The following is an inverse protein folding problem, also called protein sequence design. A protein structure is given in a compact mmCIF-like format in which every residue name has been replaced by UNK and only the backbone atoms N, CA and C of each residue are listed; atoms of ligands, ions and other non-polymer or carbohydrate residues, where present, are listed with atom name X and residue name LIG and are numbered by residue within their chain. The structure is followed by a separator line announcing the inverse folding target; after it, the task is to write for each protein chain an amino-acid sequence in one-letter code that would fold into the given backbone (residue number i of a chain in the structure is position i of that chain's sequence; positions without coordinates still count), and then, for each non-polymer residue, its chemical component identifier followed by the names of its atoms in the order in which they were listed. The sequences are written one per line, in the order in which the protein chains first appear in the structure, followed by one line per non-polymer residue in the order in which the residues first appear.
data_IF_373497707183
#
_entry.id   IF_373497707183
#
_cell.length_a   1.000
_cell.length_b   1.000
_cell.length_c   1.000
_cell.angle_alpha   90.00
_cell.angle_beta   90.00
_cell.angle_gamma   90.00
#
_symmetry.space_group_name_H-M   'P 1'
#
loop_
_entity.id
_entity.type
_entity.pdbx_description
1 polymer ?
#
# COMPACT_ATOMS: atom_id res chain seq x y z
N UNK A 1 -18.79 -13.11 -29.97
CA UNK A 1 -18.73 -11.53 -28.84
C UNK A 1 -18.22 -11.68 -28.07
N UNK A 2 -16.68 -11.02 -27.86
CA UNK A 2 -16.00 -10.74 -27.13
C UNK A 2 -15.76 -9.55 -26.10
N UNK A 3 -16.72 -9.56 -24.80
CA UNK A 3 -16.50 -8.76 -23.98
C UNK A 3 -15.05 -8.44 -23.50
N UNK A 4 -14.94 -7.24 -24.48
CA UNK A 4 -13.79 -6.13 -23.85
C UNK A 4 -14.18 -5.32 -22.67
N UNK A 5 -13.02 -6.17 -21.85
CA UNK A 5 -12.77 -5.32 -20.55
C UNK A 5 -12.65 -4.21 -20.33
N UNK A 6 -13.39 -3.30 -20.11
CA UNK A 6 -12.39 -1.84 -19.64
C UNK A 6 -11.58 -1.49 -18.39
N UNK A 7 -10.59 -1.24 -19.31
CA UNK A 7 -9.17 -1.44 -17.87
C UNK A 7 -9.47 0.36 -17.34
N UNK A 8 -9.93 0.68 -16.14
CA UNK A 8 -10.44 2.15 -15.68
C UNK A 8 -9.18 2.44 -15.69
N UNK A 9 -8.54 3.51 -16.54
CA UNK A 9 -7.87 4.53 -16.44
C UNK A 9 -7.78 5.32 -15.12
N UNK A 10 -7.24 5.20 -14.28
CA UNK A 10 -7.28 5.90 -13.03
C UNK A 10 -6.47 6.95 -13.14
N UNK A 11 -7.20 8.60 -13.19
CA UNK A 11 -7.13 9.42 -13.49
C UNK A 11 -5.53 10.07 -12.61
N UNK A 12 -5.16 10.95 -13.10
CA UNK A 12 -3.63 11.08 -12.59
C UNK A 12 -4.22 12.34 -11.18
N UNK A 13 -5.38 12.50 -10.61
CA UNK A 13 -5.16 13.00 -9.81
C UNK A 13 -5.54 11.80 -8.34
N UNK A 14 -5.88 10.80 -8.32
CA UNK A 14 -6.07 9.59 -7.73
C UNK A 14 -4.47 9.30 -7.13
N UNK A 15 -3.52 9.38 -8.26
CA UNK A 15 -1.66 9.35 -7.66
C UNK A 15 -1.74 10.29 -6.82
N UNK A 16 -2.30 11.60 -7.36
CA UNK A 16 -2.01 12.71 -6.49
C UNK A 16 -2.59 12.65 -5.42
N UNK A 17 -3.71 11.97 -5.21
CA UNK A 17 -3.85 11.77 -3.66
C UNK A 17 -3.01 11.16 -2.52
N UNK A 18 -2.33 10.37 -2.67
CA UNK A 18 -1.29 9.46 -2.39
C UNK A 18 -0.05 10.67 -1.64
N UNK A 19 0.12 11.70 -2.22
CA UNK A 19 0.85 12.65 -1.68
C UNK A 19 0.86 13.08 -0.59
N UNK A 20 -0.49 12.99 0.51
CA UNK A 20 -0.90 13.61 1.36
C UNK A 20 -0.26 12.65 2.76
N UNK A 21 0.57 13.36 3.96
CA UNK A 21 0.54 14.43 3.91
C UNK A 21 2.43 15.13 3.17
N UNK A 22 2.22 16.14 3.19
CA UNK A 22 3.12 17.45 2.90
C UNK A 22 3.59 17.89 3.67
N UNK A 23 5.42 18.44 3.38
CA UNK A 23 5.80 19.85 3.83
C UNK A 23 5.56 19.62 5.89
N UNK A 24 5.45 20.37 6.55
CA UNK A 24 4.95 20.66 7.78
C UNK A 24 4.31 20.37 8.19
N UNK A 25 2.85 19.73 7.70
CA UNK A 25 1.83 18.85 8.14
C UNK A 25 2.40 17.17 8.08
N UNK A 26 3.52 17.08 7.38
CA UNK A 26 4.13 15.89 7.63
C UNK A 26 5.20 15.51 8.37
N UNK A 27 5.78 16.66 8.53
CA UNK A 27 6.97 16.69 10.13
C UNK A 27 6.11 16.34 11.20
N UNK A 28 4.71 17.18 11.17
CA UNK A 28 3.93 17.02 12.29
C UNK A 28 3.26 16.10 13.02
N UNK A 29 2.97 15.05 11.54
CA UNK A 29 2.54 14.00 11.65
C UNK A 29 3.52 12.72 12.40
N UNK A 30 4.74 12.65 11.60
CA UNK A 30 5.96 12.03 12.10
C UNK A 30 6.20 12.29 13.45
N UNK A 31 6.86 13.49 13.75
CA UNK A 31 6.50 13.71 15.50
C UNK A 31 5.78 12.95 16.30
N UNK A 32 4.53 12.46 16.07
CA UNK A 32 3.69 11.46 16.84
C UNK A 32 3.91 10.15 16.52
N UNK A 33 4.73 9.54 16.10
CA UNK A 33 5.32 8.15 15.88
C UNK A 33 4.64 7.78 17.42
N UNK A 34 5.87 7.90 17.86
CA UNK A 34 6.12 7.39 19.41
C UNK A 34 4.58 7.49 20.34
N UNK A 35 3.53 8.27 20.07
CA UNK A 35 2.35 8.20 20.61
C UNK A 35 1.85 7.50 20.08
N UNK A 36 1.68 7.53 18.83
CA UNK A 36 1.11 5.85 17.78
C UNK A 36 1.33 4.58 18.57
N UNK A 37 2.61 4.11 18.77
CA UNK A 37 3.22 2.96 19.65
C UNK A 37 2.36 2.45 20.98
N UNK A 38 2.08 4.03 21.80
CA UNK A 38 1.54 3.73 22.72
C UNK A 38 0.27 3.56 23.07
N UNK A 39 -0.04 4.55 22.44
CA UNK A 39 -1.77 5.01 22.35
C UNK A 39 -2.19 5.57 21.24
N UNK A 40 -2.35 4.65 19.98
CA UNK A 40 -2.84 5.14 19.06
C UNK A 40 -4.34 6.06 18.71
N UNK A 41 -5.06 5.49 20.08
CA UNK A 41 -6.63 6.75 20.07
C UNK A 41 -5.95 8.21 20.23
N UNK A 42 -5.39 8.22 21.51
CA UNK A 42 -4.71 9.38 21.64
C UNK A 42 -3.90 9.99 20.67
N UNK A 43 -3.17 9.31 20.07
CA UNK A 43 -2.53 10.01 19.06
C UNK A 43 -3.08 10.98 18.00
N UNK A 44 -4.45 9.83 17.67
CA UNK A 44 -5.12 10.33 16.91
C UNK A 44 -6.08 11.61 16.83
N UNK A 45 -6.63 12.03 18.25
CA UNK A 45 -7.44 13.07 18.96
C UNK A 45 -6.12 14.47 18.98
N UNK A 46 -4.79 14.17 19.59
CA UNK A 46 -3.71 15.06 20.00
C UNK A 46 -3.15 15.68 17.90
N UNK A 47 -3.25 14.87 17.31
CA UNK A 47 -2.59 14.84 15.74
C UNK A 47 -3.80 16.01 15.46
N UNK A 48 -5.17 15.64 15.51
CA UNK A 48 -6.30 16.46 14.85
C UNK A 48 -6.36 17.84 15.51
N UNK A 49 -6.37 17.88 17.18
CA UNK A 49 -6.43 18.58 18.00
C UNK A 49 -4.81 20.02 17.22
N UNK A 50 -3.53 19.32 17.18
CA UNK A 50 -2.70 20.01 16.56
C UNK A 50 -2.49 20.87 15.44
N UNK A 51 -3.28 19.85 14.60
CA UNK A 51 -3.44 20.50 13.13
C UNK A 51 -4.35 21.66 13.04
N UNK A 52 -5.17 21.62 13.50
CA UNK A 52 -6.53 22.35 13.85
C UNK A 52 -5.76 23.69 14.21
N UNK A 53 -5.65 23.34 15.25
CA UNK A 53 -5.00 24.82 15.78
C UNK A 53 -3.87 25.50 15.40
N UNK A 54 -3.06 24.85 14.73
CA UNK A 54 -2.01 25.67 13.91
C UNK A 54 -2.58 25.64 12.18
N UNK A 55 -2.98 24.95 11.89
CA UNK A 55 -3.86 25.32 10.17
C UNK A 55 -5.22 25.86 10.11
N UNK A 56 -6.36 25.60 11.41
CA UNK A 56 -7.60 26.05 11.57
C UNK A 56 -8.60 25.27 10.80
N UNK A 57 -9.83 25.14 10.21
CA UNK A 57 -10.73 25.30 9.30
C UNK A 57 -10.64 25.59 8.69
N UNK A 58 -10.06 26.48 7.67
CA UNK A 58 -10.06 27.05 6.41
C UNK A 58 -9.22 26.58 5.25
N UNK A 59 -7.73 26.13 6.18
CA UNK A 59 -7.18 25.77 5.17
C UNK A 59 -7.48 24.08 4.78
N UNK A 60 -7.79 23.48 3.41
CA UNK A 60 -7.74 22.61 3.20
C UNK A 60 -6.29 21.35 3.72
N UNK A 61 -6.52 20.68 3.53
CA UNK A 61 -5.66 19.28 4.45
C UNK A 61 -4.49 19.22 3.37
N UNK A 62 -4.97 19.11 2.53
CA UNK A 62 -4.09 19.35 1.33
C UNK A 62 -3.43 20.30 0.82
N UNK A 63 -3.72 21.62 1.11
CA UNK A 63 -2.80 22.58 0.72
C UNK A 63 -1.45 22.80 1.61
N UNK A 64 -0.47 23.12 1.08
CA UNK A 64 0.58 23.34 1.95
C UNK A 64 0.28 24.79 2.19
N UNK A 65 0.75 25.36 4.16
CA UNK A 65 0.97 26.28 4.43
C UNK A 65 1.47 27.16 4.17
N UNK A 66 1.47 28.65 3.75
CA UNK A 66 2.13 29.30 3.75
C UNK A 66 2.95 29.97 4.65
N UNK A 67 4.35 30.19 4.44
CA UNK A 67 5.36 30.65 5.30
C UNK A 67 4.76 31.86 6.02
N UNK A 68 4.83 32.08 6.99
CA UNK A 68 4.57 33.55 7.87
C UNK A 68 2.81 33.89 7.92
N UNK A 69 2.06 33.13 7.38
CA UNK A 69 0.23 32.98 7.55
C UNK A 69 0.14 32.10 8.85
N UNK A 70 -0.97 33.32 10.07
CA UNK A 70 -1.76 32.83 10.96
C UNK A 70 -2.75 32.08 10.52
N UNK A 71 -2.94 31.29 10.42
CA UNK A 71 -4.54 30.22 10.28
C UNK A 71 -5.10 29.91 11.34
N UNK A 72 -4.75 30.41 12.73
CA UNK A 72 -5.45 29.46 13.66
C UNK A 72 -6.85 29.71 13.53
N UNK A 73 -7.96 29.46 13.97
CA UNK A 73 -9.22 29.70 13.53
C UNK A 73 -9.65 30.39 14.79
N UNK A 74 -10.98 31.33 13.99
CA UNK A 74 -11.66 32.53 15.09
C UNK A 74 -12.44 31.24 16.30
N UNK A 75 -12.69 31.96 17.28
CA UNK A 75 -13.27 31.16 18.60
C UNK A 75 -14.66 31.31 18.14
N UNK A 76 -15.34 30.17 18.31
CA UNK A 76 -16.73 29.81 18.39
C UNK A 76 -17.37 30.74 18.34
N UNK A 77 -17.60 31.78 19.78
CA UNK A 77 -17.98 32.55 21.04
C UNK A 77 -18.41 33.90 19.75
N UNK A 78 -17.12 34.37 18.77
CA UNK A 78 -17.31 35.48 18.02
C UNK A 78 -18.48 35.26 17.05
N UNK A 79 -18.82 34.22 16.43
CA UNK A 79 -20.14 33.84 16.09
C UNK A 79 -21.45 33.92 16.53
N UNK A 80 -22.58 34.90 16.22
CA UNK A 80 -23.66 35.41 16.67
C UNK A 80 -24.39 34.21 17.17
N UNK A 81 -24.88 34.05 18.22
CA UNK A 81 -26.02 32.69 18.85
C UNK A 81 -26.60 32.92 18.14
N UNK A 82 -27.58 31.73 17.65
CA UNK A 82 -28.50 30.96 16.89
C UNK A 82 -27.97 30.32 15.87
N UNK A 83 -28.51 30.17 14.58
CA UNK A 83 -28.46 29.32 13.96
C UNK A 83 -27.16 29.19 13.09
N UNK A 84 -26.36 30.73 12.82
CA UNK A 84 -25.08 30.66 12.35
C UNK A 84 -24.07 30.07 12.80
N UNK A 85 -24.07 30.11 14.59
CA UNK A 85 -22.94 29.27 14.66
C UNK A 85 -23.28 27.93 15.12
N UNK A 86 -25.04 27.08 15.22
CA UNK A 86 -25.00 25.63 14.86
C UNK A 86 -24.49 25.21 13.94
N UNK A 87 -24.83 25.89 12.63
CA UNK A 87 -23.99 26.06 11.58
C UNK A 87 -22.50 25.84 10.94
N UNK A 88 -22.02 26.45 12.18
CA UNK A 88 -20.39 26.50 11.89
C UNK A 88 -19.95 25.32 12.82
N UNK A 89 -20.58 25.13 13.82
CA UNK A 89 -19.98 24.10 14.83
C UNK A 89 -20.14 22.85 14.32
N UNK A 90 -21.28 22.69 13.24
CA UNK A 90 -21.46 21.24 12.43
C UNK A 90 -20.78 21.23 11.40
N UNK A 91 -20.08 22.74 10.42
CA UNK A 91 -18.68 22.52 9.58
C UNK A 91 -17.80 22.15 10.38
N UNK A 92 -17.51 22.64 11.74
CA UNK A 92 -16.06 22.38 12.39
C UNK A 92 -16.19 21.16 12.77
N UNK A 93 -17.33 20.18 13.18
CA UNK A 93 -17.01 18.56 13.75
C UNK A 93 -16.82 17.46 12.41
N UNK A 94 -17.80 18.41 11.33
CA UNK A 94 -17.60 17.54 10.11
C UNK A 94 -16.31 18.05 9.44
N UNK A 95 -15.39 18.68 9.44
CA UNK A 95 -14.19 19.21 8.93
C UNK A 95 -13.33 18.15 10.04
N UNK A 96 -13.05 18.11 11.32
CA UNK A 96 -12.31 17.44 12.77
C UNK A 96 -12.46 15.65 12.33
N UNK A 97 -13.96 15.58 11.91
CA UNK A 97 -14.03 14.13 11.61
C UNK A 97 -13.59 13.45 10.55
N UNK A 98 -13.57 14.21 8.75
CA UNK A 98 -13.06 13.95 7.70
C UNK A 98 -11.22 13.83 8.06
N UNK A 99 -10.99 14.74 8.53
CA UNK A 99 -9.51 15.36 9.19
C UNK A 99 -8.97 13.80 10.00
N UNK A 100 -9.63 13.48 11.15
CA UNK A 100 -8.93 12.52 12.14
C UNK A 100 -9.12 10.73 11.15
N UNK A 101 -10.52 11.39 9.93
CA UNK A 101 -10.22 9.45 9.37
C UNK A 101 -8.72 9.72 8.41
N UNK A 102 -8.51 10.78 8.35
CA UNK A 102 -7.68 11.28 6.86
C UNK A 102 -5.76 10.83 7.58
N UNK A 103 -5.53 11.11 9.04
CA UNK A 103 -4.73 10.57 10.06
C UNK A 103 -4.50 9.66 10.17
N UNK A 104 -5.86 8.79 10.66
CA UNK A 104 -5.50 7.78 11.02
C UNK A 104 -5.13 6.43 9.77
N UNK A 105 -5.82 6.99 8.84
CA UNK A 105 -5.65 6.29 7.11
C UNK A 105 -4.36 6.14 6.60
N UNK A 106 -3.59 7.65 6.92
CA UNK A 106 -2.25 7.60 7.19
C UNK A 106 -1.05 7.32 7.74
N UNK A 107 -1.54 6.92 9.05
CA UNK A 107 -0.45 6.48 10.40
C UNK A 107 -0.56 5.16 9.98
N UNK A 108 -2.09 4.37 10.04
CA UNK A 108 -1.64 3.14 9.64
C UNK A 108 -1.30 2.62 8.68
N UNK A 109 -0.73 3.27 7.59
CA UNK A 109 -0.48 2.99 5.95
C UNK A 109 0.41 3.04 6.52
N UNK A 110 1.51 4.22 7.04
CA UNK A 110 3.19 4.62 7.50
C UNK A 110 4.09 3.54 8.28
N UNK A 111 2.99 3.86 9.89
CA UNK A 111 3.78 3.65 10.96
C UNK A 111 3.46 1.80 10.96
N UNK A 112 2.42 1.33 10.44
CA UNK A 112 2.10 0.01 10.57
C UNK A 112 2.40 -0.90 9.49
N UNK A 113 1.96 -0.10 7.93
CA UNK A 113 1.87 -1.43 7.00
C UNK A 113 3.49 -1.16 6.68
N UNK A 114 4.06 0.57 6.63
CA UNK A 114 5.67 -0.04 5.55
C UNK A 114 6.65 -0.69 6.87
N UNK A 115 6.37 -1.27 7.90
CA UNK A 115 7.04 -2.19 8.71
C UNK A 115 6.80 -3.14 8.13
N UNK A 116 5.46 -3.91 8.08
CA UNK A 116 5.32 -4.99 7.83
C UNK A 116 5.92 -5.48 6.23
N UNK A 117 5.93 -4.23 5.50
CA UNK A 117 6.38 -4.49 3.99
C UNK A 117 7.79 -4.58 3.77
N UNK A 118 8.32 -3.97 4.89
CA UNK A 118 9.91 -3.81 5.01
C UNK A 118 10.57 -5.24 6.01
N UNK A 119 9.17 -6.23 6.45
CA UNK A 119 9.30 -7.58 7.32
C UNK A 119 9.50 -8.89 5.75
N UNK A 120 10.34 -8.45 4.58
CA UNK A 120 9.97 -9.09 3.46
C UNK A 120 10.91 -10.87 3.92
N UNK A 121 11.85 -11.16 5.18
CA UNK A 121 11.71 -11.47 5.63
C UNK A 121 10.40 -12.74 6.24
N UNK A 122 9.44 -12.05 6.72
CA UNK A 122 8.33 -12.53 6.79
C UNK A 122 7.51 -13.08 5.94
N UNK A 123 7.03 -11.88 4.77
CA UNK A 123 6.50 -12.31 3.33
C UNK A 123 7.26 -13.39 2.72
N UNK A 124 8.29 -14.04 2.20
CA UNK A 124 9.14 -14.67 1.73
C UNK A 124 8.67 -15.86 2.59
N UNK A 125 8.69 -16.46 3.94
CA UNK A 125 8.50 -17.20 4.71
C UNK A 125 7.40 -17.91 4.75
N UNK A 126 6.55 -16.92 4.35
CA UNK A 126 4.89 -17.11 4.57
C UNK A 126 4.90 -17.83 2.74
N UNK A 127 5.52 -16.78 2.37
CA UNK A 127 5.31 -17.39 0.55
C UNK A 127 6.14 -18.71 0.45
N UNK A 128 7.73 -19.06 0.97
CA UNK A 128 8.19 -20.15 0.59
C UNK A 128 7.13 -21.53 1.48
N UNK A 129 6.92 -21.40 2.54
CA UNK A 129 5.64 -21.92 3.23
C UNK A 129 4.76 -22.51 2.43
N UNK A 130 3.96 -21.56 1.46
CA UNK A 130 2.68 -22.40 0.41
C UNK A 130 3.31 -22.30 -0.18
N UNK A 131 4.35 -22.77 -1.23
CA UNK A 131 5.29 -23.13 -2.16
C UNK A 131 5.28 -24.81 -1.73
N UNK A 132 5.87 -24.70 -0.65
CA UNK A 132 6.40 -26.18 0.09
C UNK A 132 5.51 -26.82 0.03
N UNK A 133 4.05 -26.56 0.77
CA UNK A 133 2.87 -27.56 0.72
C UNK A 133 2.31 -27.29 -0.57
N UNK A 134 2.58 -26.60 -1.81
CA UNK A 134 1.93 -26.79 -3.48
C UNK A 134 2.78 -28.05 -3.40
N UNK A 135 4.36 -28.04 -3.45
CA UNK A 135 5.30 -29.26 -4.15
C UNK A 135 5.00 -30.37 -3.19
N UNK A 136 4.12 -30.64 -1.80
CA UNK A 136 4.10 -31.90 -1.08
C UNK A 136 3.00 -32.37 -1.33
N UNK A 137 1.73 -31.78 -2.09
CA UNK A 137 0.36 -32.01 -2.36
C UNK A 137 0.67 -32.43 -3.58
N UNK A 138 0.30 -33.66 -4.38
CA UNK A 138 0.31 -34.41 -5.45
C UNK A 138 -0.56 -34.06 -6.36
N UNK A 139 0.14 -32.93 -7.49
CA UNK A 139 -0.93 -32.58 -7.88
C UNK A 139 -1.75 -32.68 -8.97
N UNK A 140 -2.83 -32.93 -9.17
CA UNK A 140 -3.79 -33.45 -10.36
C UNK A 140 -3.32 -33.11 -11.43
N UNK A 141 -2.95 -34.33 -12.44
CA UNK A 141 -2.26 -34.37 -13.56
C UNK A 141 -3.69 -33.91 -14.45
N UNK A 142 -3.12 -32.87 -15.61
CA UNK A 142 -4.35 -33.22 -15.82
C UNK A 142 -4.64 -34.09 -16.90
N UNK A 143 -5.48 -34.15 -17.83
CA UNK A 143 -5.84 -35.19 -18.62
C UNK A 143 -4.88 -35.53 -19.82
N UNK A 144 -4.36 -34.39 -20.16
CA UNK A 144 -3.65 -34.18 -21.45
C UNK A 144 -2.32 -34.53 -20.71
N UNK A 145 -1.83 -34.56 -19.45
CA UNK A 145 -0.70 -34.54 -19.21
C UNK A 145 -0.85 -36.72 -18.60
N UNK A 146 -1.57 -37.46 -18.28
CA UNK A 146 -2.13 -38.30 -18.05
C UNK A 146 -2.10 -39.36 -19.31
N UNK A 147 -2.87 -38.84 -20.47
CA UNK A 147 -2.78 -39.14 -21.56
C UNK A 147 -1.60 -38.96 -22.72
N UNK A 148 -0.83 -38.20 -22.10
CA UNK A 148 0.62 -38.36 -22.36
C UNK A 148 1.97 -39.51 -21.79
N UNK A 149 1.08 -39.49 -20.78
CA UNK A 149 2.33 -40.73 -19.86
C UNK A 149 1.64 -42.04 -20.43
N UNK A 150 0.93 -42.33 -20.46
CA UNK A 150 0.01 -43.34 -20.83
C UNK A 150 0.67 -43.94 -22.18
N UNK A 151 0.40 -43.02 -23.26
CA UNK A 151 0.80 -43.53 -24.59
C UNK A 151 2.09 -42.50 -25.43
N UNK A 152 2.67 -41.79 -24.66
CA UNK A 152 3.79 -41.74 -25.43
C UNK A 152 4.98 -41.71 -24.33
N UNK A 153 5.19 -42.27 -23.40
CA UNK A 153 6.46 -42.30 -22.34
C UNK A 153 7.05 -43.83 -22.98
N UNK A 154 6.70 -44.76 -23.70
CA UNK A 154 7.25 -45.97 -24.39
C UNK A 154 7.48 -45.62 -25.64
N UNK A 155 7.37 -44.62 -26.38
CA UNK A 155 6.92 -44.51 -27.80
C UNK A 155 8.52 -43.07 -28.27
N UNK A 156 9.04 -42.70 -26.73
CA UNK A 156 10.35 -41.82 -27.60
C UNK A 156 11.57 -43.05 -27.15
N UNK A 157 12.05 -43.43 -28.58
CA UNK A 157 13.03 -44.33 -28.56
C UNK A 157 14.65 -42.75 -28.42
N UNK A 158 14.92 -43.25 -27.67
CA UNK A 158 16.30 -42.70 -27.61
C UNK A 158 16.57 -41.58 -28.76
N UNK A 159 16.99 -40.95 -29.07
CA UNK A 159 17.78 -40.42 -30.16
C UNK A 159 19.10 -40.71 -30.24
N UNK A 160 19.54 -41.91 -31.38
CA UNK A 160 20.44 -42.25 -30.92
C UNK A 160 21.31 -41.49 -31.56
N UNK A 161 21.68 -40.71 -30.31
CA UNK A 161 23.56 -39.15 -31.43
C UNK A 161 23.97 -40.53 -32.22
N UNK A 162 23.98 -39.35 -33.69
CA UNK A 162 25.18 -40.15 -34.65
C UNK A 162 26.56 -40.44 -33.98
N UNK A 163 26.56 -41.53 -34.09
CA UNK A 163 28.48 -42.12 -33.65
C UNK A 163 29.24 -41.74 -35.14
N UNK A 164 30.02 -40.33 -34.02
CA UNK A 164 30.78 -39.61 -34.61
C UNK A 164 32.15 -40.37 -33.59
N UNK A 165 32.47 -41.45 -34.56
CA UNK A 165 34.17 -42.19 -34.17
C UNK A 165 34.81 -41.34 -35.38
N UNK A 166 35.72 -40.66 -34.60
CA UNK A 166 37.01 -40.07 -34.93
C UNK A 166 37.87 -39.37 -33.95
N UNK A 167 39.37 -40.72 -33.35
CA UNK A 167 39.81 -40.30 -32.50
C UNK A 167 41.21 -39.31 -33.54
N UNK A 168 41.27 -37.97 -33.09
CA UNK A 168 42.52 -37.53 -33.20
C UNK A 168 43.70 -37.94 -33.45
N UNK A 169 44.44 -38.24 -34.48
CA UNK A 169 46.08 -38.56 -34.52
C UNK A 169 47.00 -38.11 -33.16
N UNK A 170 47.78 -38.61 -32.33
CA UNK A 170 48.86 -38.39 -31.71
C UNK A 170 50.02 -38.47 -32.48
N UNK A 171 50.78 -37.79 -32.24
CA UNK A 171 52.17 -37.86 -32.82
C UNK A 171 53.19 -38.73 -32.08
N UNK A 172 53.75 -39.02 -32.78
CA UNK A 172 55.09 -40.00 -32.89
C UNK A 172 56.23 -38.98 -33.00
N UNK A 173 57.12 -38.97 -32.17
CA UNK A 173 58.56 -38.17 -32.21
C UNK A 173 59.55 -38.90 -33.22
#
# INVERSE_FOLDING_TARGET
MAKKRKTQTTSNAERNARSWPKGEKLKMLESHEELFHKDRSAMYSHATEEFVQTWGYDLPPDVIPEPGVDYKPEDINTFPEGLLRGEEMKRRNNYKRKLRKRIINWANYHFRLKHVKSDEKLVSMVSKTIRDLREEVPQKKTDLQRYQELHYQGRVTPVEAPSTHQPLAQPKA
#
